data_IF_385609683099
#
_entry.id   IF_385609683099
#
_cell.length_a   1.000
_cell.length_b   1.000
_cell.length_c   1.000
_cell.angle_alpha   90.00
_cell.angle_beta   90.00
_cell.angle_gamma   90.00
#
_symmetry.space_group_name_H-M   'P 1'
#
loop_
_entity.id
_entity.type
_entity.pdbx_description
1 polymer ?
#
# COMPACT_ATOMS: atom_id res chain seq x y z
N UNK A 1 -19.47 -20.19 35.59
CA UNK A 1 -19.40 -21.60 35.97
C UNK A 1 -19.12 -22.40 33.86
N UNK A 2 -17.79 -23.15 34.32
CA UNK A 2 -17.65 -23.46 33.16
C UNK A 2 -18.11 -25.24 33.05
N UNK A 3 -19.77 -24.90 31.99
CA UNK A 3 -19.99 -26.39 31.90
C UNK A 3 -19.09 -27.31 31.05
N UNK A 4 -19.41 -28.30 31.88
CA UNK A 4 -18.28 -29.20 30.96
C UNK A 4 -18.35 -29.73 29.67
N UNK A 5 -18.10 -29.33 28.51
CA UNK A 5 -18.21 -29.75 27.20
C UNK A 5 -17.04 -30.72 27.36
N UNK A 6 -17.26 -32.03 26.48
CA UNK A 6 -16.42 -33.12 26.68
C UNK A 6 -15.07 -33.22 26.34
N UNK A 7 -14.58 -31.65 25.93
CA UNK A 7 -13.23 -31.46 25.35
C UNK A 7 -12.01 -31.21 26.48
N UNK A 8 -10.60 -32.31 25.74
CA UNK A 8 -9.75 -32.01 26.43
C UNK A 8 -8.71 -30.22 26.32
N UNK A 9 -9.68 -29.27 25.82
CA UNK A 9 -9.09 -28.46 25.57
C UNK A 9 -9.80 -26.91 26.08
N UNK A 10 -8.97 -25.89 26.88
CA UNK A 10 -9.51 -24.57 27.39
C UNK A 10 -10.31 -23.66 26.68
N UNK A 11 -10.73 -24.33 25.32
CA UNK A 11 -11.17 -23.53 24.65
C UNK A 11 -12.74 -22.82 24.76
N UNK A 12 -12.36 -21.27 24.36
CA UNK A 12 -13.83 -20.28 24.73
C UNK A 12 -14.65 -20.42 23.07
N UNK A 13 -15.98 -21.25 24.00
CA UNK A 13 -16.94 -21.07 23.13
C UNK A 13 -18.14 -19.69 22.23
N UNK A 14 -17.74 -18.69 23.57
CA UNK A 14 -17.93 -17.44 23.18
C UNK A 14 -17.18 -16.83 22.08
N UNK A 15 -15.75 -17.55 21.76
CA UNK A 15 -14.77 -16.70 21.01
C UNK A 15 -14.97 -15.52 20.00
N UNK A 16 -15.97 -15.91 19.10
CA UNK A 16 -16.88 -15.37 18.03
C UNK A 16 -18.66 -14.72 18.46
N UNK A 17 -18.52 -14.76 19.53
CA UNK A 17 -19.62 -14.19 19.76
C UNK A 17 -20.11 -12.66 19.34
N UNK A 18 -18.99 -12.03 19.65
CA UNK A 18 -18.07 -10.62 19.38
C UNK A 18 -16.73 -10.89 18.77
N UNK A 19 -16.93 -9.44 17.56
CA UNK A 19 -15.54 -9.38 16.69
C UNK A 19 -15.11 -8.11 17.49
N UNK A 20 -14.11 -7.91 18.95
CA UNK A 20 -13.76 -6.86 18.87
C UNK A 20 -12.57 -7.03 18.59
N UNK A 21 -11.25 -7.84 18.48
CA UNK A 21 -9.69 -7.75 18.18
C UNK A 21 -9.62 -8.00 16.91
N UNK A 22 -8.20 -7.52 16.42
CA UNK A 22 -7.51 -7.32 15.40
C UNK A 22 -7.68 -9.44 14.89
N UNK A 23 -6.96 -9.71 15.97
CA UNK A 23 -6.78 -11.19 15.62
C UNK A 23 -7.92 -11.91 15.40
N UNK A 24 -9.23 -11.16 16.34
CA UNK A 24 -10.48 -12.23 15.96
C UNK A 24 -10.60 -12.25 14.40
N UNK A 25 -10.89 -10.94 13.71
CA UNK A 25 -11.09 -10.57 12.51
C UNK A 25 -10.61 -10.92 11.57
N UNK A 26 -9.06 -11.01 11.82
CA UNK A 26 -8.12 -11.34 10.70
C UNK A 26 -8.24 -13.40 10.61
N UNK A 27 -8.03 -14.27 11.68
CA UNK A 27 -8.48 -15.24 12.29
C UNK A 27 -10.00 -15.82 11.32
N UNK A 28 -11.30 -14.66 11.48
CA UNK A 28 -12.82 -14.99 10.13
C UNK A 28 -11.98 -14.14 9.12
N UNK A 29 -11.08 -13.94 8.81
CA UNK A 29 -10.57 -13.32 7.18
C UNK A 29 -10.54 -14.59 6.53
N UNK A 30 -9.25 -15.46 7.78
CA UNK A 30 -8.97 -16.68 7.49
C UNK A 30 -9.83 -17.99 6.72
N UNK A 31 -10.63 -18.29 7.37
CA UNK A 31 -11.95 -18.89 7.59
C UNK A 31 -12.90 -18.57 6.72
N UNK A 32 -12.97 -17.44 6.35
CA UNK A 32 -13.27 -17.09 4.89
C UNK A 32 -13.28 -17.41 3.64
N UNK A 33 -11.71 -17.39 3.57
CA UNK A 33 -10.99 -18.01 2.79
C UNK A 33 -10.62 -19.40 2.48
N UNK A 34 -9.61 -20.13 3.02
CA UNK A 34 -8.82 -21.27 3.18
C UNK A 34 -9.61 -21.90 4.24
N UNK A 35 -10.93 -21.29 5.10
CA UNK A 35 -11.32 -22.60 6.46
C UNK A 35 -12.08 -23.52 5.63
N UNK A 36 -12.60 -24.41 6.21
CA UNK A 36 -13.14 -25.14 6.06
C UNK A 36 -14.62 -25.63 7.20
N UNK A 37 -15.75 -25.24 7.08
CA UNK A 37 -16.81 -25.34 8.21
C UNK A 37 -17.47 -26.63 8.24
N UNK A 38 -17.72 -27.58 8.81
CA UNK A 38 -17.95 -29.05 8.89
C UNK A 38 -19.78 -28.99 9.54
N UNK A 39 -20.52 -30.04 9.23
CA UNK A 39 -21.53 -29.89 9.52
C UNK A 39 -21.57 -30.18 11.17
N UNK A 40 -20.47 -31.15 11.36
CA UNK A 40 -20.67 -31.65 12.88
C UNK A 40 -19.76 -30.22 13.56
N UNK A 41 -20.17 -29.72 13.36
CA UNK A 41 -19.81 -28.10 14.37
C UNK A 41 -17.84 -28.29 14.14
N UNK A 42 -17.23 -28.67 13.56
CA UNK A 42 -15.81 -28.47 13.61
C UNK A 42 -15.17 -27.07 12.26
N UNK A 43 -14.63 -26.36 12.44
CA UNK A 43 -13.57 -25.44 11.42
C UNK A 43 -12.12 -25.95 11.69
N UNK A 44 -11.68 -26.11 9.88
CA UNK A 44 -10.40 -26.60 9.89
C UNK A 44 -9.28 -25.96 8.88
N UNK A 45 -8.42 -25.14 9.14
CA UNK A 45 -7.68 -24.13 8.07
C UNK A 45 -6.18 -25.14 7.79
N UNK A 46 -6.26 -25.46 6.69
CA UNK A 46 -4.80 -26.04 5.84
C UNK A 46 -4.16 -25.09 5.23
N UNK A 47 -3.19 -24.82 5.39
CA UNK A 47 -1.75 -24.45 4.49
C UNK A 47 -0.68 -24.71 4.45
N UNK A 48 0.08 -24.39 3.62
CA UNK A 48 1.59 -25.40 2.90
C UNK A 48 2.32 -25.33 4.10
N UNK A 49 3.34 -26.09 4.38
CA UNK A 49 3.84 -26.18 5.67
C UNK A 49 5.04 -25.05 6.22
N UNK A 50 5.49 -24.58 4.59
CA UNK A 50 6.22 -23.63 4.56
C UNK A 50 5.45 -22.39 6.06
N UNK A 51 4.36 -22.10 5.56
CA UNK A 51 3.44 -21.02 6.16
C UNK A 51 2.88 -21.35 7.55
N UNK A 52 3.10 -22.22 8.25
CA UNK A 52 2.89 -23.09 9.21
C UNK A 52 3.23 -21.79 10.63
N UNK A 53 3.76 -21.03 10.85
CA UNK A 53 3.98 -20.02 11.28
C UNK A 53 2.80 -19.06 11.68
N UNK A 54 2.18 -19.28 10.84
CA UNK A 54 0.75 -18.60 10.70
C UNK A 54 -0.56 -18.96 11.69
N UNK A 55 -0.06 -20.17 11.31
CA UNK A 55 -1.25 -21.14 11.69
C UNK A 55 -1.00 -21.40 13.35
N UNK A 56 0.18 -20.64 13.77
CA UNK A 56 0.53 -20.96 15.17
C UNK A 56 0.23 -19.85 16.08
N UNK A 57 0.27 -18.26 15.09
CA UNK A 57 -0.27 -17.14 15.32
C UNK A 57 -1.80 -16.93 15.49
N UNK A 58 -2.28 -17.88 14.71
CA UNK A 58 -4.34 -18.10 14.95
C UNK A 58 -4.42 -19.00 15.74
N UNK A 59 -3.60 -19.79 16.04
CA UNK A 59 -4.05 -20.94 17.32
C UNK A 59 -4.33 -20.47 18.45
N UNK A 60 -2.76 -19.04 18.76
CA UNK A 60 -2.31 -18.79 19.78
C UNK A 60 -3.80 -17.52 20.48
N UNK A 61 -4.11 -17.55 19.33
CA UNK A 61 -5.67 -16.09 19.15
C UNK A 61 -6.76 -16.84 19.66
N UNK A 62 -6.79 -18.30 19.64
CA UNK A 62 -7.84 -18.71 19.37
C UNK A 62 -7.84 -19.44 21.10
N UNK A 63 -6.97 -20.60 21.03
CA UNK A 63 -5.89 -21.42 22.40
C UNK A 63 -5.13 -22.28 22.50
N UNK A 64 -4.36 -21.46 22.69
CA UNK A 64 -2.62 -22.18 22.80
C UNK A 64 -2.69 -23.31 22.88
N UNK A 65 -3.54 -24.10 23.56
CA UNK A 65 -3.37 -26.14 23.54
C UNK A 65 -3.91 -26.76 22.56
N UNK A 66 -4.37 -25.57 21.57
CA UNK A 66 -4.72 -26.48 20.10
C UNK A 66 -3.71 -27.28 19.33
N UNK A 67 -3.51 -28.35 18.74
CA UNK A 67 -2.54 -29.13 17.85
C UNK A 67 -2.42 -28.50 16.78
N UNK A 68 -1.25 -28.40 16.19
CA UNK A 68 -1.17 -28.06 15.06
C UNK A 68 -0.67 -29.39 14.44
N UNK A 69 -1.76 -30.32 13.52
CA UNK A 69 -1.20 -31.33 13.13
C UNK A 69 -1.23 -31.27 11.26
N UNK A 70 -0.05 -32.33 11.17
CA UNK A 70 -0.10 -32.20 9.89
C UNK A 70 -0.48 -33.11 8.90
N UNK A 71 -1.21 -32.88 7.59
CA UNK A 71 -2.23 -33.69 6.56
C UNK A 71 -1.33 -35.26 6.14
N UNK A 72 -1.55 -36.10 6.73
CA UNK A 72 -1.25 -37.05 5.96
C UNK A 72 -1.07 -37.11 4.25
N UNK A 73 0.22 -37.30 3.94
CA UNK A 73 0.42 -37.27 2.65
C UNK A 73 0.37 -36.39 1.51
N UNK A 74 0.71 -35.03 2.43
CA UNK A 74 0.61 -33.63 1.86
C UNK A 74 1.70 -32.90 2.80
N UNK A 75 2.24 -31.85 2.06
CA UNK A 75 2.68 -30.84 2.28
C UNK A 75 2.16 -29.61 3.41
N UNK A 76 0.65 -30.01 3.82
CA UNK A 76 0.26 -29.17 4.70
C UNK A 76 -0.53 -29.41 6.39
N UNK A 77 -0.41 -28.33 6.99
CA UNK A 77 -0.97 -28.14 8.51
C UNK A 77 -1.72 -27.69 8.30
N UNK A 78 -2.15 -28.17 9.52
CA UNK A 78 -3.61 -27.42 9.82
C UNK A 78 -3.79 -27.37 11.35
N UNK A 79 -4.73 -26.45 11.50
CA UNK A 79 -5.31 -26.09 12.78
C UNK A 79 -6.90 -26.27 12.79
N UNK A 80 -7.11 -26.86 13.70
CA UNK A 80 -9.09 -27.95 14.11
C UNK A 80 -9.25 -27.52 15.62
N UNK A 81 -10.33 -26.94 15.44
CA UNK A 81 -11.10 -27.01 16.57
C UNK A 81 -12.85 -27.53 16.57
N UNK A 82 -13.41 -27.48 17.60
CA UNK A 82 -15.15 -28.01 17.43
C UNK A 82 -15.55 -27.46 18.63
N UNK A 83 -16.43 -26.75 18.04
CA UNK A 83 -17.61 -25.91 18.82
C UNK A 83 -18.68 -25.40 18.16
N UNK A 84 -19.87 -25.91 18.23
CA UNK A 84 -20.94 -25.39 17.55
C UNK A 84 -21.43 -24.43 17.92
N UNK A 85 -20.93 -23.42 19.07
CA UNK A 85 -20.96 -21.95 19.71
C UNK A 85 -20.47 -21.57 18.41
N UNK A 86 -18.92 -21.43 18.03
CA UNK A 86 -17.95 -20.87 17.45
C UNK A 86 -18.38 -21.25 15.81
N UNK A 87 -18.81 -22.09 15.35
CA UNK A 87 -19.44 -22.46 13.97
C UNK A 87 -20.49 -21.65 13.67
N UNK A 88 -21.73 -21.68 14.89
CA UNK A 88 -22.86 -20.69 14.54
C UNK A 88 -22.49 -19.56 14.58
N UNK A 89 -21.32 -18.58 15.10
CA UNK A 89 -21.30 -17.40 15.42
C UNK A 89 -20.35 -16.67 13.81
N UNK A 90 -19.55 -17.62 14.12
CA UNK A 90 -18.74 -17.65 12.26
C UNK A 90 -19.79 -17.49 11.23
N UNK A 91 -20.49 -18.66 11.30
CA UNK A 91 -21.83 -18.56 10.17
C UNK A 91 -22.77 -17.65 9.98
N UNK A 92 -22.96 -16.94 11.33
CA UNK A 92 -23.97 -15.62 11.36
C UNK A 92 -22.80 -14.13 10.82
N UNK A 93 -21.31 -14.57 11.11
CA UNK A 93 -20.90 -12.94 10.46
C UNK A 93 -20.83 -13.31 9.17
N UNK A 94 -20.55 -14.48 8.36
CA UNK A 94 -20.48 -14.62 6.88
C UNK A 94 -21.30 -14.37 5.95
N UNK A 95 -22.56 -14.61 7.10
CA UNK A 95 -24.02 -15.15 6.35
C UNK A 95 -23.62 -16.31 5.41
N UNK A 96 -22.97 -17.77 5.97
CA UNK A 96 -23.41 -18.81 5.24
C UNK A 96 -23.63 -20.21 6.37
N UNK A 97 -23.69 -21.49 5.73
CA UNK A 97 -24.32 -22.48 6.54
C UNK A 97 -22.89 -23.21 6.51
N UNK A 98 -22.96 -24.24 7.35
CA UNK A 98 -21.74 -25.43 7.38
C UNK A 98 -21.79 -26.20 5.98
N UNK A 99 -20.83 -26.30 5.50
CA UNK A 99 -20.89 -26.79 4.31
C UNK A 99 -21.33 -26.35 3.41
N UNK A 100 -21.75 -24.89 3.08
CA UNK A 100 -21.63 -24.21 2.04
C UNK A 100 -20.86 -22.54 2.11
N UNK A 101 -19.78 -22.77 1.82
CA UNK A 101 -18.89 -21.49 2.14
C UNK A 101 -18.63 -21.19 0.83
N UNK A 102 -18.38 -21.61 -0.48
CA UNK A 102 -17.69 -20.74 -1.31
C UNK A 102 -18.66 -19.96 -2.38
N UNK A 103 -19.58 -20.17 -2.39
CA UNK A 103 -20.62 -19.16 -3.15
C UNK A 103 -21.21 -17.96 -2.40
N UNK A 104 -21.61 -18.56 -1.54
CA UNK A 104 -22.34 -17.60 -0.12
C UNK A 104 -21.79 -16.74 0.55
N UNK A 105 -20.71 -16.73 1.17
CA UNK A 105 -19.68 -15.55 2.21
C UNK A 105 -19.81 -14.30 1.62
N UNK A 106 -19.98 -13.79 2.67
CA UNK A 106 -20.83 -12.39 2.60
C UNK A 106 -19.32 -11.44 3.86
N UNK A 107 -19.29 -10.14 3.37
CA UNK A 107 -18.72 -9.42 3.73
C UNK A 107 -19.38 -9.42 5.60
N UNK A 108 -18.61 -9.18 6.67
CA UNK A 108 -19.39 -9.13 7.73
C UNK A 108 -19.19 -8.05 7.93
N UNK A 109 -20.12 -7.48 8.93
CA UNK A 109 -20.12 -6.09 9.26
C UNK A 109 -19.65 -5.90 10.89
N UNK A 110 -18.41 -5.71 10.75
CA UNK A 110 -17.92 -5.25 11.83
C UNK A 110 -17.51 -4.18 12.14
N UNK A 111 -17.66 -3.57 13.71
CA UNK A 111 -18.09 -2.47 14.43
C UNK A 111 -17.43 -1.26 13.85
N UNK A 112 -15.60 -1.64 13.54
CA UNK A 112 -14.81 -0.62 13.16
C UNK A 112 -14.35 -1.03 11.54
N UNK A 113 -13.61 0.56 10.90
CA UNK A 113 -13.23 -0.22 10.13
C UNK A 113 -11.77 -0.46 10.17
N UNK A 114 -11.16 -0.44 10.87
CA UNK A 114 -9.52 -1.33 11.67
C UNK A 114 -10.39 -2.97 11.69
N UNK A 115 -11.08 -3.21 12.34
CA UNK A 115 -11.61 -4.58 12.04
C UNK A 115 -12.32 -5.15 10.40
N UNK A 116 -12.63 -4.47 10.06
CA UNK A 116 -13.14 -4.84 8.55
C UNK A 116 -11.58 -4.66 7.94
N UNK A 117 -10.35 -4.17 8.00
CA UNK A 117 -9.17 -4.28 7.24
C UNK A 117 -8.43 -5.45 8.09
N UNK A 118 -8.40 -5.88 8.57
CA UNK A 118 -7.85 -6.78 9.29
C UNK A 118 -8.87 -8.10 8.89
N UNK A 119 -10.25 -8.24 8.80
CA UNK A 119 -10.40 -9.06 8.36
C UNK A 119 -10.37 -9.30 6.61
N UNK A 120 -10.19 -8.18 5.63
CA UNK A 120 -9.84 -7.98 4.15
C UNK A 120 -8.05 -8.73 4.47
N UNK A 121 -7.26 -8.28 5.53
CA UNK A 121 -5.85 -8.98 5.32
C UNK A 121 -6.27 -10.58 5.53
N UNK A 122 -7.01 -11.20 6.70
CA UNK A 122 -6.80 -12.48 6.81
C UNK A 122 -7.55 -13.55 5.58
N UNK A 123 -8.80 -12.77 4.87
CA UNK A 123 -9.21 -13.18 3.53
C UNK A 123 -7.82 -13.23 2.53
N UNK A 124 -7.19 -12.13 2.55
CA UNK A 124 -6.23 -11.71 1.31
C UNK A 124 -4.82 -12.62 1.53
N UNK A 125 -4.55 -12.87 2.90
CA UNK A 125 -3.63 -14.11 3.39
C UNK A 125 -3.41 -15.48 2.69
N UNK A 126 -4.88 -15.84 2.99
CA UNK A 126 -5.79 -17.07 2.23
C UNK A 126 -5.53 -17.13 0.68
N UNK A 127 -6.64 -16.28 0.32
CA UNK A 127 -7.13 -16.29 -1.20
C UNK A 127 -6.55 -15.70 -2.22
N UNK A 128 -5.60 -14.85 -1.64
CA UNK A 128 -4.74 -13.56 -1.90
C UNK A 128 -3.37 -13.69 -3.01
N UNK A 129 -2.95 -13.01 -3.50
CA UNK A 129 -1.62 -12.63 -4.30
C UNK A 129 -0.90 -11.85 -4.38
N UNK A 130 0.32 -11.98 -4.38
CA UNK A 130 1.09 -10.50 -5.06
C UNK A 130 1.72 -10.96 -5.61
N UNK A 131 2.51 -10.20 -7.13
CA UNK A 131 3.73 -10.60 -8.30
C UNK A 131 5.05 -10.11 -7.69
N UNK A 132 5.64 -10.92 -7.75
CA UNK A 132 6.86 -10.80 -7.40
C UNK A 132 7.90 -9.49 -8.88
N UNK A 133 8.39 -8.56 -7.96
CA UNK A 133 9.31 -7.77 -8.57
C UNK A 133 10.41 -8.59 -9.27
N UNK A 134 10.90 -9.61 -8.92
CA UNK A 134 12.28 -10.28 -9.61
C UNK A 134 11.38 -11.46 -10.59
N UNK A 135 10.02 -11.77 -10.90
CA UNK A 135 9.28 -12.59 -11.86
C UNK A 135 9.70 -11.98 -13.65
N UNK A 136 10.34 -12.86 -13.81
CA UNK A 136 11.31 -12.06 -15.16
C UNK A 136 9.57 -12.21 -15.84
N UNK A 137 9.57 -10.74 -16.63
CA UNK A 137 8.70 -10.67 -17.80
C UNK A 137 9.54 -10.10 -18.80
N UNK A 138 8.86 -11.26 -19.69
CA UNK A 138 9.60 -11.20 -21.25
C UNK A 138 9.59 -9.84 -22.26
N UNK A 139 8.45 -9.15 -21.22
CA UNK A 139 8.51 -7.96 -22.27
C UNK A 139 7.66 -6.52 -21.06
N UNK A 140 8.61 -5.34 -21.25
CA UNK A 140 7.94 -4.46 -20.32
C UNK A 140 8.28 -4.52 -18.79
N UNK A 141 8.43 -2.84 -18.39
CA UNK A 141 9.19 -2.98 -16.74
C UNK A 141 8.19 -3.44 -16.04
N UNK A 142 8.80 -4.36 -15.02
CA UNK A 142 7.83 -4.64 -13.70
C UNK A 142 6.97 -3.56 -13.04
N UNK A 143 5.92 -4.25 -12.60
CA UNK A 143 5.12 -3.40 -11.63
C UNK A 143 4.73 -3.68 -10.54
N UNK A 144 3.71 -3.33 -9.54
CA UNK A 144 3.18 -4.02 -8.63
C UNK A 144 1.79 -4.53 -8.98
N UNK A 145 1.41 -5.87 -8.64
CA UNK A 145 0.40 -6.36 -8.67
C UNK A 145 -0.21 -6.96 -7.72
N UNK A 146 -1.62 -6.90 -7.18
CA UNK A 146 -2.28 -7.91 -5.92
C UNK A 146 -3.86 -8.47 -6.52
N UNK A 147 -4.05 -9.46 -6.03
CA UNK A 147 -5.49 -9.79 -6.50
C UNK A 147 -5.90 -10.70 -5.35
N UNK A 148 -7.05 -10.48 -5.13
CA UNK A 148 -8.09 -11.69 -4.15
C UNK A 148 -8.85 -11.99 -4.99
N UNK A 149 -8.97 -13.13 -4.80
CA UNK A 149 -9.75 -14.23 -5.44
C UNK A 149 -11.13 -14.98 -4.72
N UNK A 150 -12.26 -14.88 -4.91
CA UNK A 150 -13.55 -15.56 -4.73
C UNK A 150 -14.51 -15.85 -5.55
N UNK A 151 -15.23 -16.87 -4.96
CA UNK A 151 -16.57 -17.29 -6.23
C UNK A 151 -17.71 -16.68 -5.61
N UNK A 152 -17.72 -15.84 -4.25
CA UNK A 152 -18.65 -15.02 -3.91
C UNK A 152 -18.53 -13.69 -4.80
N UNK A 153 -19.65 -13.38 -5.67
CA UNK A 153 -19.37 -12.08 -6.12
C UNK A 153 -20.06 -11.05 -5.50
N UNK A 154 -21.06 -10.99 -4.46
CA UNK A 154 -21.38 -10.49 -3.22
C UNK A 154 -20.07 -9.97 -2.60
N UNK A 155 -19.43 -11.19 -1.71
CA UNK A 155 -18.13 -10.64 -1.11
C UNK A 155 -17.35 -9.80 -2.33
N UNK A 156 -17.02 -10.12 -2.87
CA UNK A 156 -15.91 -8.95 -3.74
C UNK A 156 -16.60 -8.02 -3.70
N UNK A 157 -18.04 -7.65 -4.25
CA UNK A 157 -18.36 -6.48 -4.69
C UNK A 157 -17.97 -5.33 -3.00
N UNK A 158 -18.60 -6.13 -2.17
CA UNK A 158 -18.56 -5.33 -1.14
C UNK A 158 -17.21 -5.32 -0.14
N UNK A 159 -16.17 -6.16 -0.60
CA UNK A 159 -14.57 -5.82 -0.66
C UNK A 159 -14.10 -4.57 -1.73
N UNK A 160 -14.72 -4.48 -2.36
CA UNK A 160 -14.24 -3.31 -3.61
C UNK A 160 -14.67 -1.97 -3.44
N UNK A 161 -15.91 -2.10 -2.65
CA UNK A 161 -16.77 -0.79 -2.16
C UNK A 161 -16.31 -0.47 -0.70
N UNK A 162 -15.61 -1.18 -0.25
CA UNK A 162 -15.07 -0.88 1.44
C UNK A 162 -13.64 -0.27 1.11
N UNK A 163 -13.02 -1.37 0.49
CA UNK A 163 -11.70 -0.75 0.43
C UNK A 163 -11.68 0.80 -0.79
N UNK A 164 -12.26 0.94 -1.32
CA UNK A 164 -12.60 2.15 -2.18
C UNK A 164 -11.06 3.01 -3.00
N UNK A 165 -10.43 1.74 -3.32
CA UNK A 165 -9.03 2.10 -4.55
C UNK A 165 -9.69 1.54 -5.60
N UNK A 166 -9.36 2.19 -6.39
CA UNK A 166 -9.22 1.98 -7.68
C UNK A 166 -8.73 0.43 -7.82
N UNK A 167 -9.96 -0.70 -8.50
CA UNK A 167 -8.94 -1.63 -9.09
C UNK A 167 -9.80 -2.14 -10.17
N UNK A 168 -9.36 -3.21 -10.83
CA UNK A 168 -9.96 -3.74 -12.26
C UNK A 168 -10.89 -5.17 -11.28
N UNK A 169 -12.43 -5.15 -11.13
CA UNK A 169 -13.18 -5.98 -10.54
C UNK A 169 -13.76 -6.70 -11.95
N UNK A 170 -13.09 -8.55 -11.71
CA UNK A 170 -13.74 -9.52 -12.67
C UNK A 170 -14.69 -10.35 -12.28
N UNK A 171 -15.34 -11.65 -12.69
CA UNK A 171 -16.20 -12.14 -12.42
C UNK A 171 -15.48 -12.88 -10.88
N UNK A 172 -14.63 -13.37 -10.99
CA UNK A 172 -13.83 -14.01 -9.50
C UNK A 172 -12.66 -13.73 -8.68
N UNK A 173 -12.36 -12.82 -9.02
CA UNK A 173 -11.90 -11.50 -8.39
C UNK A 173 -11.59 -9.77 -8.64
N UNK A 174 -10.92 -9.32 -7.74
CA UNK A 174 -10.38 -8.03 -7.44
C UNK A 174 -8.72 -7.88 -7.80
N UNK A 175 -8.37 -7.40 -9.24
CA UNK A 175 -6.61 -7.02 -8.67
C UNK A 175 -6.44 -5.75 -8.73
N UNK A 176 -6.06 -5.38 -7.94
CA UNK A 176 -5.28 -3.78 -7.86
C UNK A 176 -3.87 -3.92 -8.09
N UNK A 177 -3.80 -2.82 -9.13
CA UNK A 177 -1.97 -2.51 -10.24
C UNK A 177 -1.82 -1.46 -9.79
N UNK A 178 -0.09 -1.52 -9.91
CA UNK A 178 0.31 -0.10 -10.20
C UNK A 178 0.34 0.45 -8.15
N UNK A 179 0.23 1.96 -8.04
CA UNK A 179 0.04 2.73 -6.98
C UNK A 179 -1.34 2.45 -5.79
N UNK A 180 -2.32 1.30 -7.05
CA UNK A 180 -3.24 1.46 -6.55
C UNK A 180 -3.07 -0.52 -5.55
N UNK A 181 -2.16 -0.98 -6.18
CA UNK A 181 -1.63 -2.30 -5.48
C UNK A 181 -0.83 -1.83 -4.02
N UNK A 182 -0.16 -0.81 -4.20
CA UNK A 182 0.92 -0.44 -3.49
C UNK A 182 0.09 0.01 -2.05
N UNK A 183 -0.98 0.82 -2.54
CA UNK A 183 -2.06 1.79 -1.72
C UNK A 183 -2.96 0.86 -0.68
N UNK A 184 -3.17 -0.50 -1.36
CA UNK A 184 -4.16 -1.32 -1.01
C UNK A 184 -3.00 -2.09 -0.09
N UNK A 185 -2.08 -2.71 -0.10
CA UNK A 185 -1.26 -3.71 0.62
C UNK A 185 -0.52 -2.75 1.79
N UNK A 186 -0.39 -1.56 1.21
CA UNK A 186 0.04 -0.70 3.01
C UNK A 186 -1.13 -0.63 3.70
N UNK A 187 -2.69 -0.51 2.91
CA UNK A 187 -3.46 -0.69 4.12
C UNK A 187 -4.00 -1.61 4.89
N UNK A 188 -3.43 -3.06 4.38
CA UNK A 188 -3.37 -4.37 5.10
C UNK A 188 -2.53 -4.66 5.98
N UNK A 189 -1.28 -3.85 5.35
CA UNK A 189 -0.15 -4.40 6.07
C UNK A 189 0.65 -4.01 6.97
N UNK A 190 0.81 -2.27 6.79
CA UNK A 190 1.62 -1.10 7.81
C UNK A 190 0.82 -1.48 9.22
N UNK A 191 1.85 -1.59 10.15
CA UNK A 191 1.17 -0.99 11.40
C UNK A 191 0.20 -2.62 11.86
N UNK A 192 0.35 -4.21 11.24
CA UNK A 192 -0.14 -4.56 11.44
C UNK A 192 0.08 -5.71 12.18
N UNK A 193 -0.42 -6.19 13.19
CA UNK A 193 0.20 -7.34 14.25
C UNK A 193 0.65 -8.27 14.02
N UNK A 194 -0.16 -9.12 13.05
CA UNK A 194 -0.35 -10.34 12.55
C UNK A 194 -0.51 -10.08 10.65
N UNK A 195 0.44 -10.83 10.37
CA UNK A 195 0.66 -11.09 8.38
C UNK A 195 0.99 -12.41 8.09
N UNK A 196 0.86 -13.00 7.06
CA UNK A 196 1.47 -13.73 6.25
C UNK A 196 2.98 -12.72 5.44
N UNK A 197 3.86 -13.17 6.36
CA UNK A 197 5.12 -12.81 5.74
C UNK A 197 5.55 -12.91 4.43
N UNK A 198 5.56 -13.72 3.72
CA UNK A 198 5.97 -13.70 2.19
C UNK A 198 5.22 -13.19 1.63
N UNK A 199 3.88 -12.56 1.40
CA UNK A 199 3.49 -11.78 1.01
C UNK A 199 3.47 -10.33 1.29
N UNK A 200 3.71 -10.18 2.70
CA UNK A 200 4.06 -8.35 3.24
C UNK A 200 5.40 -8.47 2.75
N UNK A 201 6.50 -9.22 2.59
CA UNK A 201 7.46 -9.18 1.76
C UNK A 201 7.61 -8.47 0.79
N UNK A 202 7.15 -9.18 -0.35
CA UNK A 202 6.70 -8.54 -1.29
C UNK A 202 6.05 -7.33 -1.64
N UNK A 203 5.30 -6.95 -0.77
CA UNK A 203 4.86 -5.81 -0.46
C UNK A 203 5.92 -4.72 -0.40
N UNK A 204 6.65 -5.29 0.95
CA UNK A 204 7.96 -4.39 1.11
C UNK A 204 8.72 -3.89 -0.06
N UNK A 205 9.04 -5.13 -0.50
CA UNK A 205 10.18 -5.55 -1.80
C UNK A 205 10.01 -4.44 -3.26
N UNK A 206 8.55 -4.18 -2.83
CA UNK A 206 7.50 -3.61 -4.22
C UNK A 206 7.78 -2.26 -3.41
N UNK A 207 6.95 -1.48 -2.41
CA UNK A 207 7.11 -0.62 -1.59
C UNK A 207 8.84 -0.11 -1.98
N UNK A 208 10.20 -0.36 -1.84
CA UNK A 208 11.46 0.07 -1.92
C UNK A 208 11.90 -0.49 -3.17
N UNK A 209 11.11 -0.98 -4.43
CA UNK A 209 11.46 -0.96 -5.75
C UNK A 209 12.02 -0.19 -6.38
N UNK A 210 13.16 -0.01 -7.01
CA UNK A 210 13.75 1.37 -7.92
C UNK A 210 14.10 -0.04 -9.28
N UNK A 211 13.71 0.47 -10.03
CA UNK A 211 14.37 -0.25 -11.70
C UNK A 211 15.80 -0.15 -11.96
N UNK A 212 16.23 0.81 -11.51
CA UNK A 212 18.51 0.84 -11.99
C UNK A 212 18.49 0.62 -10.60
N UNK A 213 18.17 0.30 -9.11
CA UNK A 213 19.00 -0.45 -8.36
C UNK A 213 18.73 -1.91 -7.62
N UNK A 214 17.28 -1.98 -8.16
CA UNK A 214 17.21 -3.54 -7.30
C UNK A 214 16.74 -4.09 -8.49
N UNK A 215 17.26 -4.57 -9.29
CA UNK A 215 16.97 -5.26 -10.89
C UNK A 215 18.35 -6.04 -10.87
N UNK A 216 17.75 -7.73 -10.71
CA UNK A 216 19.18 -8.75 -10.96
C UNK A 216 19.25 -8.53 -12.24
N UNK A 217 18.85 -8.03 -13.96
CA UNK A 217 19.00 -7.78 -14.96
C UNK A 217 17.70 -6.81 -15.97
N UNK A 218 18.66 -6.27 -16.81
CA UNK A 218 18.81 -5.18 -17.51
C UNK A 218 19.07 -3.51 -16.57
N UNK A 219 20.49 -3.61 -16.74
CA UNK A 219 21.12 -1.98 -16.34
C UNK A 219 20.90 -1.26 -17.74
N UNK A 220 19.69 -1.74 -18.65
CA UNK A 220 19.85 -1.28 -20.27
C UNK A 220 18.39 -1.18 -20.81
N UNK A 221 17.42 -0.60 -19.62
CA UNK A 221 16.18 0.08 -20.17
C UNK A 221 16.19 1.19 -19.58
N UNK A 222 16.02 2.49 -20.97
CA UNK A 222 15.95 4.05 -21.07
C UNK A 222 14.77 4.20 -19.50
N UNK A 223 15.18 4.59 -18.31
CA UNK A 223 14.16 5.20 -17.85
C UNK A 223 13.45 6.24 -18.57
N UNK A 224 12.47 5.73 -18.48
CA UNK A 224 11.42 6.82 -19.33
C UNK A 224 10.02 6.73 -17.88
N UNK A 225 9.58 8.36 -18.38
CA UNK A 225 9.06 9.40 -17.58
C UNK A 225 7.67 9.37 -18.60
N UNK A 226 6.62 8.67 -18.14
CA UNK A 226 5.09 9.18 -18.72
C UNK A 226 4.47 10.62 -18.68
N UNK A 227 3.99 11.53 -19.95
CA UNK A 227 3.43 12.64 -19.59
C UNK A 227 2.60 12.66 -20.55
N UNK A 228 1.60 13.67 -20.23
CA UNK A 228 0.36 13.90 -21.20
C UNK A 228 0.36 15.70 -21.00
N UNK A 229 -0.04 16.00 -22.38
CA UNK A 229 -0.41 17.77 -22.43
C UNK A 229 -1.55 17.44 -21.82
N UNK A 230 -2.50 18.81 -21.42
CA UNK A 230 -3.76 19.18 -20.83
C UNK A 230 -3.69 20.56 -21.49
N UNK A 231 -2.74 21.51 -22.01
CA UNK A 231 -3.07 22.63 -22.86
C UNK A 231 -2.19 22.61 -24.16
N UNK A 232 -2.76 23.02 -25.28
CA UNK A 232 -2.05 22.73 -26.90
C UNK A 232 -1.00 23.57 -27.07
N UNK A 233 -0.37 24.37 -26.08
CA UNK A 233 1.04 24.77 -26.30
C UNK A 233 2.19 24.13 -25.17
N UNK A 234 1.40 23.10 -24.94
CA UNK A 234 2.42 22.73 -23.96
C UNK A 234 3.52 21.32 -24.65
N UNK A 235 4.42 21.53 -23.47
CA UNK A 235 5.69 20.30 -24.63
C UNK A 235 6.33 19.63 -23.73
N UNK A 236 6.98 18.74 -23.86
CA UNK A 236 7.49 17.37 -23.05
C UNK A 236 8.68 18.42 -21.95
N UNK A 237 8.63 18.22 -21.12
CA UNK A 237 9.95 18.62 -20.29
C UNK A 237 11.46 17.75 -20.87
N UNK A 238 12.48 18.89 -21.17
CA UNK A 238 13.28 18.80 -22.18
C UNK A 238 14.39 18.92 -21.02
N UNK A 239 15.78 18.19 -21.28
CA UNK A 239 16.97 19.39 -21.30
C UNK A 239 17.92 20.13 -22.25
N UNK A 240 18.37 21.27 -21.99
CA UNK A 240 19.31 21.30 -22.66
C UNK A 240 20.73 20.69 -22.98
N UNK A 241 21.12 20.11 -22.42
CA UNK A 241 21.94 18.79 -22.91
C UNK A 241 22.02 17.86 -22.08
N UNK A 242 22.74 16.41 -22.70
CA UNK A 242 22.45 15.21 -22.11
C UNK A 242 23.17 15.01 -20.31
N UNK A 243 23.84 15.58 -20.14
CA UNK A 243 24.54 15.92 -19.13
C UNK A 243 23.54 16.98 -17.87
N UNK A 244 22.83 17.31 -18.54
CA UNK A 244 22.00 17.92 -17.47
C UNK A 244 21.25 16.98 -16.73
N UNK A 245 20.92 17.56 -15.25
CA UNK A 245 20.48 16.41 -13.70
C UNK A 245 19.05 16.89 -14.18
N UNK A 246 18.34 18.09 -14.82
CA UNK A 246 16.76 18.25 -14.79
C UNK A 246 16.68 18.46 -15.98
N UNK A 247 14.93 18.17 -16.22
CA UNK A 247 14.51 18.19 -17.44
C UNK A 247 13.73 19.84 -17.12
N UNK A 248 14.01 20.71 -17.61
CA UNK A 248 13.16 22.18 -18.11
C UNK A 248 11.77 22.10 -18.05
N UNK A 249 10.71 22.92 -16.99
CA UNK A 249 9.32 22.88 -17.58
C UNK A 249 9.20 24.54 -18.18
N UNK A 250 8.31 24.53 -19.30
CA UNK A 250 7.48 25.43 -19.62
C UNK A 250 6.26 25.76 -18.90
N UNK A 251 6.42 27.44 -18.51
CA UNK A 251 5.39 28.13 -17.97
C UNK A 251 4.69 28.69 -18.81
N UNK A 252 3.15 28.43 -19.04
CA UNK A 252 2.69 28.70 -20.10
C UNK A 252 1.73 30.14 -19.91
N UNK A 253 0.94 29.91 -18.51
CA UNK A 253 0.11 30.97 -18.65
C UNK A 253 -0.04 30.95 -17.23
N UNK A 254 -0.86 32.28 -16.33
CA UNK A 254 -0.72 32.51 -15.31
C UNK A 254 -2.13 32.12 -15.01
N UNK A 255 -2.45 30.96 -13.66
CA UNK A 255 -2.96 30.12 -13.05
C UNK A 255 -3.72 31.06 -12.21
N UNK A 256 -4.29 30.24 -10.93
CA UNK A 256 -4.85 31.01 -9.59
C UNK A 256 -3.68 31.49 -9.07
N UNK A 257 -4.66 32.44 -8.04
CA UNK A 257 -3.45 33.42 -6.88
C UNK A 257 -4.12 33.22 -5.64
N UNK A 258 -3.09 32.14 -4.39
CA UNK A 258 -3.17 32.60 -2.88
C UNK A 258 -2.58 34.04 -2.23
N UNK A 259 -2.92 34.81 -1.74
CA UNK A 259 -1.91 35.55 -0.99
C UNK A 259 -1.03 35.90 -2.58
N UNK A 260 0.17 36.08 -2.03
CA UNK A 260 1.36 36.43 -2.55
C UNK A 260 1.82 35.51 -3.87
N UNK A 261 1.26 34.49 -3.50
CA UNK A 261 1.46 33.24 -4.37
C UNK A 261 1.02 33.41 -5.82
N UNK A 262 1.20 33.63 -6.87
CA UNK A 262 1.02 32.91 -8.11
C UNK A 262 1.47 31.70 -8.52
N UNK A 263 0.16 30.83 -9.14
CA UNK A 263 0.45 29.57 -9.76
C UNK A 263 0.72 29.66 -10.94
N UNK A 264 1.78 29.02 -11.64
CA UNK A 264 1.68 29.09 -13.12
C UNK A 264 1.83 27.92 -13.80
N UNK A 265 0.82 27.84 -15.16
CA UNK A 265 0.28 26.78 -15.57
C UNK A 265 1.77 26.31 -16.58
N UNK A 266 1.51 24.82 -16.50
CA UNK A 266 3.27 24.17 -17.57
C UNK A 266 1.79 23.79 -18.61
N UNK A 267 0.87 23.25 -18.51
CA UNK A 267 0.08 22.49 -19.46
C UNK A 267 0.44 20.47 -19.49
N UNK A 268 1.34 20.46 -18.48
CA UNK A 268 2.04 18.90 -18.50
C UNK A 268 1.18 18.54 -17.24
N UNK A 269 1.06 17.39 -17.23
CA UNK A 269 0.68 16.21 -16.22
C UNK A 269 1.86 15.20 -16.26
N UNK A 270 2.56 14.91 -15.42
CA UNK A 270 3.81 13.79 -15.36
C UNK A 270 3.33 12.49 -14.20
N UNK A 271 3.75 11.66 -15.07
CA UNK A 271 3.69 10.31 -13.97
C UNK A 271 5.31 9.52 -14.04
N UNK A 272 6.13 10.25 -12.77
CA UNK A 272 6.93 9.14 -12.49
C UNK A 272 7.30 7.73 -12.97
N UNK A 273 8.36 7.21 -13.19
CA UNK A 273 8.97 5.62 -13.04
C UNK A 273 8.14 5.21 -11.76
N UNK A 274 7.83 3.63 -11.38
CA UNK A 274 7.44 2.83 -10.28
C UNK A 274 9.33 3.16 -9.39
N UNK A 275 9.00 3.64 -8.01
CA UNK A 275 10.64 4.01 -7.23
C UNK A 275 11.03 5.32 -7.73
N UNK A 276 10.09 6.16 -8.17
CA UNK A 276 10.61 7.48 -8.27
C UNK A 276 9.68 8.09 -8.14
N UNK A 277 10.35 9.71 -7.81
CA UNK A 277 9.47 10.96 -7.97
C UNK A 277 10.20 12.41 -8.73
N UNK A 278 9.41 13.34 -8.69
CA UNK A 278 10.59 14.44 -9.28
C UNK A 278 10.41 15.68 -8.34
N UNK A 279 11.58 16.55 -8.02
CA UNK A 279 11.88 17.58 -7.38
C UNK A 279 11.72 18.84 -8.73
N UNK A 280 10.61 19.02 -8.16
CA UNK A 280 10.56 20.98 -8.67
C UNK A 280 11.73 21.43 -8.00
N UNK A 281 12.34 22.21 -9.32
CA UNK A 281 13.47 23.39 -8.45
C UNK A 281 13.51 24.62 -9.32
N UNK A 282 13.81 25.63 -8.90
CA UNK A 282 13.81 26.56 -9.82
C UNK A 282 15.63 26.74 -10.19
N UNK A 283 15.25 26.93 -11.71
CA UNK A 283 16.67 27.16 -12.60
C UNK A 283 17.61 28.48 -12.00
N UNK A 284 18.72 28.28 -12.20
CA UNK A 284 19.76 28.73 -11.55
C UNK A 284 19.22 30.81 -12.06
N UNK A 285 18.57 31.01 -12.79
CA UNK A 285 18.29 32.00 -13.50
C UNK A 285 16.99 32.48 -13.18
N UNK A 286 16.23 32.02 -12.64
CA UNK A 286 15.12 32.37 -11.81
C UNK A 286 15.24 33.66 -10.95
N UNK A 287 17.14 33.47 -9.81
CA UNK A 287 17.21 34.57 -9.77
C UNK A 287 17.24 36.18 -9.99
N UNK A 288 17.32 36.05 -11.68
CA UNK A 288 17.19 37.50 -12.11
C UNK A 288 16.34 37.44 -12.80
N UNK A 289 14.93 37.01 -12.47
CA UNK A 289 13.64 37.42 -12.18
C UNK A 289 13.22 38.57 -11.28
N UNK A 290 13.53 38.31 -10.21
CA UNK A 290 12.61 39.01 -8.83
C UNK A 290 11.71 38.05 -8.47
N UNK A 291 11.46 36.84 -8.95
CA UNK A 291 10.73 35.56 -8.23
C UNK A 291 11.76 34.58 -7.54
N UNK A 292 11.09 34.05 -7.06
CA UNK A 292 11.31 32.45 -6.34
C UNK A 292 10.10 31.58 -6.04
N UNK A 293 10.51 30.22 -6.36
CA UNK A 293 9.78 29.28 -6.46
C UNK A 293 9.45 29.58 -4.43
N UNK A 294 7.88 29.30 -4.35
CA UNK A 294 7.78 29.58 -3.22
C UNK A 294 7.47 28.91 -2.09
N UNK A 295 7.70 27.00 -2.68
CA UNK A 295 7.46 26.21 -1.84
C UNK A 295 9.19 25.84 -1.53
N UNK A 296 10.43 26.29 -2.10
CA UNK A 296 11.47 25.76 -2.18
C UNK A 296 12.14 24.49 -3.42
N UNK A 297 11.32 23.79 -2.92
CA UNK A 297 11.49 22.38 -3.32
C UNK A 297 10.19 22.11 -4.03
N UNK A 298 9.26 21.78 -4.98
CA UNK A 298 8.15 20.61 -4.81
C UNK A 298 8.16 19.44 -5.27
N UNK A 299 7.72 18.74 -4.36
CA UNK A 299 7.63 17.10 -4.72
C UNK A 299 6.72 17.00 -5.41
N UNK A 300 7.04 16.18 -6.65
CA UNK A 300 6.19 15.92 -7.75
C UNK A 300 6.08 14.31 -7.15
N UNK A 301 4.80 13.53 -6.76
CA UNK A 301 4.97 12.44 -6.45
C UNK A 301 3.95 11.70 -7.29
N UNK A 302 4.39 10.02 -7.54
CA UNK A 302 3.96 9.52 -8.89
C UNK A 302 2.55 9.07 -8.75
N UNK A 303 1.60 9.12 -7.79
CA UNK A 303 0.19 9.29 -7.78
C UNK A 303 -0.38 11.04 -7.78
N UNK A 304 0.58 11.84 -8.18
CA UNK A 304 -0.16 13.12 -8.32
C UNK A 304 -0.39 13.20 -9.97
N UNK A 305 -1.38 13.27 -10.46
CA UNK A 305 -2.01 13.18 -11.93
C UNK A 305 -2.49 14.58 -12.47
N UNK A 306 -2.65 15.20 -11.87
CA UNK A 306 -3.08 16.47 -11.77
C UNK A 306 -2.03 17.32 -12.97
N UNK A 307 -2.23 18.38 -13.14
CA UNK A 307 -1.34 19.64 -13.99
C UNK A 307 -0.27 19.81 -12.93
N UNK A 308 0.94 19.55 -13.42
CA UNK A 308 2.34 20.39 -12.72
C UNK A 308 1.80 22.14 -12.73
N UNK A 309 1.73 22.59 -11.79
CA UNK A 309 2.02 23.85 -11.05
C UNK A 309 2.69 24.85 -10.58
N UNK A 310 3.40 25.22 -11.09
CA UNK A 310 4.63 26.23 -10.60
C UNK A 310 4.12 27.74 -9.83
N UNK A 311 4.52 27.17 -8.17
CA UNK A 311 4.10 28.14 -7.61
C UNK A 311 4.91 29.52 -7.19
N UNK A 312 5.02 30.63 -7.80
CA UNK A 312 5.83 31.52 -7.71
C UNK A 312 5.68 32.61 -6.69
N UNK A 313 6.68 33.15 -6.29
CA UNK A 313 6.06 34.63 -5.31
C UNK A 313 7.23 35.31 -5.67
N UNK A 314 6.98 36.67 -6.36
CA UNK A 314 7.53 37.65 -6.03
C UNK A 314 8.18 38.33 -5.14
N UNK A 315 9.48 38.57 -5.20
CA UNK A 315 10.26 39.23 -3.78
C UNK A 315 10.36 40.51 -3.80
N UNK A 316 11.02 40.63 -5.30
CA UNK A 316 10.90 42.42 -5.68
C UNK A 316 9.65 42.88 -6.26
N UNK A 317 8.94 43.45 -5.72
CA UNK A 317 7.70 44.36 -5.89
C UNK A 317 8.12 45.04 -7.34
N UNK A 318 9.33 45.64 -7.52
CA UNK A 318 9.98 46.41 -8.55
C UNK A 318 10.60 45.65 -10.04
N UNK A 319 10.76 44.11 -9.58
CA UNK A 319 11.06 43.64 -11.07
C UNK A 319 9.98 43.45 -11.93
N UNK A 320 10.23 43.22 -13.00
CA UNK A 320 9.07 43.36 -14.33
C UNK A 320 8.36 41.68 -14.31
N UNK A 321 7.62 42.09 -14.34
CA UNK A 321 6.46 40.87 -14.56
C UNK A 321 7.21 39.44 -15.49
N UNK A 322 6.91 38.10 -14.86
CA UNK A 322 7.33 36.99 -15.88
C UNK A 322 6.87 36.89 -17.68
N UNK A 323 7.18 37.38 -18.43
CA UNK A 323 7.38 37.58 -20.08
C UNK A 323 6.88 35.99 -19.95
N UNK A 324 5.76 35.42 -20.58
CA UNK A 324 5.61 33.76 -20.84
C UNK A 324 5.55 33.65 -22.61
N UNK A 325 6.04 32.17 -23.03
CA UNK A 325 6.23 31.51 -22.20
C UNK A 325 7.62 31.11 -21.70
N UNK A 326 7.98 31.19 -20.21
CA UNK A 326 8.86 31.33 -19.79
C UNK A 326 10.03 29.44 -18.78
N UNK A 327 11.12 29.81 -18.80
CA UNK A 327 11.59 28.18 -19.06
C UNK A 327 12.47 28.69 -17.32
N UNK A 328 12.05 28.94 -16.19
CA UNK A 328 12.62 29.18 -15.20
C UNK A 328 12.60 28.25 -14.03
N UNK A 329 12.28 27.19 -14.20
CA UNK A 329 12.00 25.63 -13.56
C UNK A 329 12.05 24.58 -14.50
N UNK A 330 12.50 23.32 -13.26
CA UNK A 330 12.88 22.06 -13.39
C UNK A 330 12.65 21.10 -12.68
N UNK A 331 12.37 19.74 -13.32
CA UNK A 331 12.32 18.82 -12.29
C UNK A 331 13.83 18.04 -12.78
N UNK A 332 13.83 17.43 -11.22
CA UNK A 332 14.88 16.55 -11.33
C UNK A 332 14.12 15.20 -10.70
N UNK A 333 14.75 14.22 -11.17
CA UNK A 333 13.75 12.74 -11.40
C UNK A 333 14.95 12.66 -9.86
N UNK A 334 14.40 12.00 -8.43
CA UNK A 334 14.96 11.15 -7.40
C UNK A 334 14.05 9.96 -7.25
N UNK A 335 15.42 9.07 -6.95
CA UNK A 335 14.41 7.45 -6.04
C UNK A 335 13.84 8.27 -4.87
N UNK A 336 12.14 7.16 -4.97
CA UNK A 336 12.20 7.40 -3.53
C UNK A 336 12.80 5.91 -2.70
N UNK A 337 12.86 6.66 -1.27
CA UNK A 337 13.62 5.57 -0.05
C UNK A 337 12.49 5.52 0.97
N UNK A 338 11.77 4.28 1.29
CA UNK A 338 10.71 4.36 2.06
C UNK A 338 11.59 3.22 3.74
N UNK A 339 11.27 4.32 4.78
CA UNK A 339 11.52 3.72 6.06
C UNK A 339 10.52 3.50 7.10
N UNK A 340 10.89 2.35 7.22
CA UNK A 340 9.80 2.14 8.89
C UNK A 340 9.87 2.78 9.79
N UNK A 341 9.04 3.39 10.80
CA UNK A 341 9.08 4.26 11.61
C UNK A 341 9.16 3.42 12.99
N UNK A 342 9.89 3.09 13.94
CA UNK A 342 9.95 2.41 15.23
C UNK A 342 10.23 3.16 16.18
N UNK A 343 9.09 3.09 16.86
CA UNK A 343 9.02 3.97 17.95
C UNK A 343 10.12 3.08 19.08
N UNK A 344 10.82 4.05 19.90
CA UNK A 344 11.54 3.20 20.77
C UNK A 344 11.50 4.21 22.61
N UNK A 345 12.05 3.61 23.57
CA UNK A 345 11.56 4.31 25.12
C UNK A 345 12.84 5.52 24.86
N UNK A 346 14.03 5.19 24.13
CA UNK A 346 15.62 6.37 24.12
C UNK A 346 16.19 6.46 22.70
N UNK A 347 16.71 7.49 22.11
CA UNK A 347 17.37 7.20 21.28
C UNK A 347 18.75 7.66 22.42
N UNK A 348 20.01 6.74 21.30
CA UNK A 348 21.39 6.75 21.72
C UNK A 348 21.84 8.77 21.65
N UNK A 349 22.88 8.51 22.98
CA UNK A 349 23.56 9.90 23.06
C UNK A 349 24.45 10.74 22.15
N UNK A 350 24.66 11.73 21.68
CA UNK A 350 25.67 11.93 20.66
C UNK A 350 26.32 13.18 21.23
N UNK A 351 27.75 13.59 20.73
CA UNK A 351 28.28 14.71 20.80
C UNK A 351 27.90 15.86 20.81
N UNK A 352 26.48 16.04 19.91
CA UNK A 352 25.55 17.05 19.33
C UNK A 352 24.94 17.03 20.12
N UNK A 353 24.09 16.13 20.90
CA UNK A 353 23.05 16.15 21.81
C UNK A 353 21.51 16.80 21.22
N UNK A 354 21.25 18.18 22.32
CA UNK A 354 19.68 18.41 21.44
C UNK A 354 20.53 20.06 20.87
N UNK A 355 21.37 20.06 20.30
CA UNK A 355 21.93 21.31 19.84
C UNK A 355 21.85 21.62 18.22
N UNK A 356 20.90 22.48 17.69
CA UNK A 356 20.06 23.25 16.30
C UNK A 356 20.91 24.33 16.15
N UNK A 357 20.04 24.48 15.19
CA UNK A 357 20.01 25.93 14.69
C UNK A 357 21.17 27.04 14.91
N UNK A 358 22.16 26.53 14.18
CA UNK A 358 24.08 27.32 14.26
C UNK A 358 24.61 26.99 15.58
N UNK A 359 24.29 25.76 16.54
CA UNK A 359 25.13 25.17 17.79
C UNK A 359 26.14 25.29 17.70
N UNK A 360 26.73 24.93 16.51
CA UNK A 360 28.92 25.09 15.73
C UNK A 360 29.26 25.93 15.31
N UNK A 361 28.21 27.25 15.44
CA UNK A 361 29.04 28.69 14.80
C UNK A 361 28.70 30.08 15.50
N UNK A 362 29.45 30.80 16.15
CA UNK A 362 29.69 31.87 16.29
C UNK A 362 28.82 32.87 16.20
N UNK A 363 28.63 33.70 17.61
CA UNK A 363 27.43 34.95 17.47
C UNK A 363 27.72 36.19 16.45
#
# INVERSE_FOLDING_TARGET
MLESSGRNNPLDDDFFATIDSDAKAYLLGWIASDGSIHKNGSISIYIHQKDAYVLEQLRDAVCPALPIRPKKGTLLRGLSFSSKAIVRDVCRWLGITPGKKDAVVRFPALPTDALKWAFVRGFFDGDGSVSSPRAGKKNGTPYPRCTIASTSEKLLEAIETFCAIPCHRGRRHIEWAGNNALDFMARIYEGAPTALVRKRSLYEDWAAWVPSLSGTGDHGRELSFRWVKCLDQARAPTKAHASDSGYDLMLLEAGHRVGKVQFFRTGVKIQPSYGWYFDLVPRSSISKTGYMLANSIGVIDRTYVGEVLVPLIKVDENARDLELPARIVQIVPRPIVHAAFIEVPSLEESTRGSGGFGSTGVR
#
